data_IF_523628689364
#
_entry.id   IF_523628689364
#
_cell.length_a   1.000
_cell.length_b   1.000
_cell.length_c   1.000
_cell.angle_alpha   90.00
_cell.angle_beta   90.00
_cell.angle_gamma   90.00
#
_symmetry.space_group_name_H-M   'P 1'
#
loop_
_entity.id
_entity.type
_entity.pdbx_description
1 polymer ?
#
# COMPACT_ATOMS: atom_id res chain seq x y z
N UNK A 1 -18.86 -17.64 -10.02
CA UNK A 1 -17.16 -17.61 -10.03
C UNK A 1 -16.55 -15.90 -10.07
N UNK A 2 -16.13 -15.56 -8.94
CA UNK A 2 -15.71 -14.29 -8.79
C UNK A 2 -14.46 -13.77 -8.31
N UNK A 3 -13.47 -14.58 -8.40
CA UNK A 3 -12.02 -14.67 -7.62
C UNK A 3 -11.00 -13.94 -8.68
N UNK A 4 -11.34 -13.91 -10.05
CA UNK A 4 -10.34 -13.61 -10.94
C UNK A 4 -10.46 -11.81 -10.81
N UNK A 5 -12.27 -11.29 -10.72
CA UNK A 5 -12.26 -9.94 -11.10
C UNK A 5 -11.47 -9.41 -10.17
N UNK A 6 -11.96 -9.64 -8.42
CA UNK A 6 -11.41 -9.25 -7.30
C UNK A 6 -9.81 -9.30 -7.22
N UNK A 7 -9.50 -10.64 -7.68
CA UNK A 7 -7.41 -10.56 -7.22
C UNK A 7 -7.14 -9.71 -9.10
N UNK A 8 -7.72 -9.15 -10.14
CA UNK A 8 -7.32 -8.33 -10.96
C UNK A 8 -7.43 -6.57 -10.35
N UNK A 9 -8.51 -6.28 -9.55
CA UNK A 9 -8.68 -5.50 -8.57
C UNK A 9 -7.36 -5.03 -7.37
N UNK A 10 -7.77 -6.07 -7.06
CA UNK A 10 -6.98 -5.76 -6.00
C UNK A 10 -4.91 -6.13 -5.81
N UNK A 11 -4.76 -6.55 -7.04
CA UNK A 11 -3.01 -6.55 -7.58
C UNK A 11 -3.50 -4.91 -8.44
N UNK A 12 -4.13 -4.14 -8.54
CA UNK A 12 -4.01 -2.66 -9.66
C UNK A 12 -3.86 -1.66 -7.85
N UNK A 13 -4.83 -1.87 -6.62
CA UNK A 13 -4.60 -1.23 -5.52
C UNK A 13 -3.28 -1.25 -5.07
N UNK A 14 -2.99 -2.56 -4.87
CA UNK A 14 -1.56 -2.84 -4.66
C UNK A 14 -0.30 -2.15 -5.12
N UNK A 15 -0.18 -2.02 -6.70
CA UNK A 15 0.86 -1.47 -7.53
C UNK A 15 0.62 0.32 -7.14
N UNK A 16 -1.01 0.59 -7.28
CA UNK A 16 -1.24 2.37 -6.88
C UNK A 16 -1.12 2.65 -5.34
N UNK A 17 -0.80 1.80 -4.53
CA UNK A 17 -0.28 2.10 -3.27
C UNK A 17 0.96 1.60 -3.29
N UNK A 18 1.76 0.76 -3.51
CA UNK A 18 2.88 0.98 -3.56
C UNK A 18 3.61 2.15 -4.68
N UNK A 19 3.39 2.21 -6.42
CA UNK A 19 3.99 3.86 -6.71
C UNK A 19 4.02 4.66 -5.77
N UNK A 20 2.46 5.49 -4.78
CA UNK A 20 2.19 5.75 -4.38
C UNK A 20 3.14 6.25 -3.29
N UNK A 21 3.39 5.45 -2.61
CA UNK A 21 4.67 5.13 -1.26
C UNK A 21 5.71 6.00 -1.73
N UNK A 22 6.58 4.90 -3.10
CA UNK A 22 7.82 5.06 -3.90
C UNK A 22 7.73 6.68 -4.36
N UNK A 23 6.87 7.60 -4.53
CA UNK A 23 6.62 8.94 -5.11
C UNK A 23 7.05 9.78 -3.92
N UNK A 24 6.67 9.18 -2.34
CA UNK A 24 6.94 9.31 -0.87
C UNK A 24 8.47 9.71 -0.69
N UNK A 25 8.97 11.01 -0.90
CA UNK A 25 10.54 10.76 -0.72
C UNK A 25 10.23 10.55 1.15
N UNK A 26 9.43 11.02 2.04
CA UNK A 26 9.27 10.71 3.43
C UNK A 26 9.83 9.85 3.48
N UNK A 27 9.08 8.63 2.76
CA UNK A 27 8.75 6.94 3.32
C UNK A 27 9.45 6.09 2.89
N UNK A 28 10.53 5.55 3.06
CA UNK A 28 11.34 4.02 2.85
C UNK A 28 10.54 3.16 2.46
N UNK A 29 9.90 3.23 1.38
CA UNK A 29 9.39 2.48 0.54
C UNK A 29 9.73 0.92 0.33
N UNK A 30 11.11 0.81 0.54
CA UNK A 30 11.80 -0.42 0.21
C UNK A 30 11.36 -1.51 1.29
N UNK A 31 11.42 -0.71 2.55
CA UNK A 31 11.23 -1.46 3.86
C UNK A 31 9.72 -1.67 4.28
N UNK A 32 9.28 -1.12 3.27
CA UNK A 32 7.03 -1.46 3.63
C UNK A 32 6.74 -2.59 2.17
N UNK A 33 5.82 -3.76 3.02
CA UNK A 33 5.20 -4.49 2.25
C UNK A 33 4.15 -4.06 1.80
N UNK A 34 3.08 -3.97 1.00
CA UNK A 34 1.53 -3.83 1.23
C UNK A 34 1.06 -5.39 0.24
N UNK A 35 -0.03 -5.59 0.74
CA UNK A 35 -0.82 -6.82 0.16
C UNK A 35 -2.28 -6.51 0.71
N UNK A 36 -3.10 -6.13 -0.66
CA UNK A 36 -4.29 -6.18 -0.83
C UNK A 36 -4.65 -7.81 -1.13
N UNK A 37 -5.83 -7.80 -0.07
CA UNK A 37 -6.44 -9.05 -0.08
C UNK A 37 -8.00 -8.74 -0.02
N UNK A 38 -9.14 -9.00 -1.27
CA UNK A 38 -10.43 -8.97 -0.51
C UNK A 38 -10.70 -7.53 -0.56
N UNK A 39 -10.25 -6.41 -1.48
CA UNK A 39 -10.26 -4.91 -0.94
C UNK A 39 -9.80 -4.38 0.09
N UNK A 40 -9.25 -5.33 1.06
CA UNK A 40 -8.54 -4.97 2.74
C UNK A 40 -7.28 -4.63 2.28
N UNK A 41 -6.13 -3.46 2.46
CA UNK A 41 -4.91 -3.16 2.30
C UNK A 41 -4.39 -3.40 3.76
N UNK A 42 -3.11 -4.53 3.81
CA UNK A 42 -2.40 -4.32 4.48
C UNK A 42 -1.18 -3.88 4.09
N UNK A 43 -0.89 -2.84 5.46
CA UNK A 43 0.69 -2.43 4.80
C UNK A 43 1.38 -3.08 6.10
N UNK A 44 3.05 -3.32 5.92
CA UNK A 44 3.91 -3.93 7.14
C UNK A 44 5.02 -3.84 6.75
N UNK A 45 5.75 -3.57 7.83
CA UNK A 45 7.20 -3.31 7.53
C UNK A 45 7.79 -2.34 8.69
N UNK A 46 8.92 -1.90 8.68
CA UNK A 46 9.80 -1.09 9.45
C UNK A 46 9.37 0.86 8.91
N UNK A 47 8.95 1.71 9.58
CA UNK A 47 9.54 3.05 9.40
C UNK A 47 10.68 3.52 10.50
N UNK A 48 11.20 4.63 10.03
CA UNK A 48 11.88 5.22 11.33
C UNK A 48 11.18 6.43 12.15
N UNK A 49 9.75 6.59 11.69
CA UNK A 49 9.30 7.54 12.85
C UNK A 49 7.67 7.18 12.59
N UNK A 50 6.79 7.54 13.30
CA UNK A 50 5.29 7.14 13.38
C UNK A 50 4.61 8.33 12.34
N UNK A 51 5.61 9.49 12.15
CA UNK A 51 4.84 10.41 10.92
C UNK A 51 5.03 10.05 9.96
N UNK A 52 6.32 8.67 9.46
CA UNK A 52 6.10 8.15 8.59
C UNK A 52 5.23 7.17 7.55
N UNK A 53 4.99 6.25 9.39
CA UNK A 53 3.49 5.11 9.61
C UNK A 53 2.30 6.13 8.95
N UNK A 54 2.26 7.06 9.59
CA UNK A 54 0.77 7.70 9.47
C UNK A 54 0.54 8.34 7.80
N UNK A 55 1.37 8.52 7.20
CA UNK A 55 1.81 9.28 5.88
C UNK A 55 1.84 7.99 5.01
N UNK A 56 2.23 6.86 5.29
CA UNK A 56 2.01 5.29 4.72
C UNK A 56 0.69 5.27 4.64
N UNK A 57 -0.31 5.26 5.29
CA UNK A 57 -1.92 4.69 6.15
C UNK A 57 -2.16 6.03 4.97
N UNK A 58 -2.58 7.14 4.91
CA UNK A 58 -2.71 8.50 4.10
C UNK A 58 -2.87 8.68 2.46
N UNK A 59 -1.27 8.04 1.46
CA UNK A 59 -1.15 7.58 0.66
C UNK A 59 -2.10 6.28 0.44
N UNK A 60 -2.03 5.22 1.44
CA UNK A 60 -3.19 4.52 0.86
C UNK A 60 -4.63 4.14 0.81
N UNK A 61 -4.99 4.99 1.68
CA UNK A 61 -6.43 5.46 1.74
C UNK A 61 -6.44 6.89 0.36
N UNK A 62 -5.80 7.25 -0.15
CA UNK A 62 -6.22 8.41 -1.18
C UNK A 62 -5.77 7.95 -2.57
N UNK A 63 -6.14 6.50 -2.72
CA UNK A 63 -5.66 6.13 -4.06
C UNK A 63 -6.86 5.18 -4.19
#
# INVERSE_FOLDING_TARGET
MNKVGNFMDDSSITAKVKAALVDDEAIKSTDISVKTEQKVVTLSGFVESQAQAEQAVKVAEGC
#
